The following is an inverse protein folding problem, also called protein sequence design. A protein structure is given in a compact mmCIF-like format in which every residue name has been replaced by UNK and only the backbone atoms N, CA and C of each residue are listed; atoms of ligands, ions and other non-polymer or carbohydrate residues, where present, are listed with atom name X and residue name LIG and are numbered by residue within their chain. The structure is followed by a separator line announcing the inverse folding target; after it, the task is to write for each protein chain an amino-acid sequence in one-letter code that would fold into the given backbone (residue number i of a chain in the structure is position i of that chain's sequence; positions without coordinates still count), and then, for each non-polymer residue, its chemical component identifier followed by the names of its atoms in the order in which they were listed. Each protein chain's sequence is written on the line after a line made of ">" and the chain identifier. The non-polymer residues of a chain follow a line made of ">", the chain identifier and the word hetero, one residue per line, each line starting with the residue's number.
data_IF_788059831037
#
_entry.id   IF_788059831037
#
_cell.length_a   1.000
_cell.length_b   1.000
_cell.length_c   1.000
_cell.angle_alpha   90.00
_cell.angle_beta   90.00
_cell.angle_gamma   90.00
#
_symmetry.space_group_name_H-M   'P 1'
#
loop_
_entity.id
_entity.type
_entity.pdbx_description
1 polymer ?
#
# COMPACT_ATOMS: atom_id res chain seq x y z
N UNK A 1 -1.00 -22.32 21.54
CA UNK A 1 0.04 -23.41 21.61
C UNK A 1 0.70 -22.89 20.13
N UNK A 2 2.05 -22.80 20.70
CA UNK A 2 3.05 -21.99 19.40
C UNK A 2 3.26 -22.90 18.21
N UNK A 3 2.90 -22.72 17.00
CA UNK A 3 3.32 -22.53 16.00
C UNK A 3 4.99 -23.51 15.66
N UNK A 4 4.48 -24.82 15.42
CA UNK A 4 6.13 -25.29 14.88
C UNK A 4 6.44 -24.88 13.14
N UNK A 5 7.56 -24.29 12.86
CA UNK A 5 7.76 -24.23 11.27
C UNK A 5 9.00 -25.21 10.65
N UNK A 6 8.79 -26.50 11.28
CA UNK A 6 9.76 -27.72 11.49
C UNK A 6 9.81 -28.14 9.40
N UNK A 7 8.77 -28.22 9.31
CA UNK A 7 8.17 -28.57 8.10
C UNK A 7 8.63 -27.63 6.97
N UNK A 8 8.69 -26.44 7.12
CA UNK A 8 8.83 -25.33 5.82
C UNK A 8 10.17 -24.41 6.30
N UNK A 9 11.13 -24.94 7.32
CA UNK A 9 12.53 -24.19 7.24
C UNK A 9 13.43 -24.21 6.00
N UNK A 10 13.53 -23.55 4.97
CA UNK A 10 14.81 -23.36 4.12
C UNK A 10 13.58 -23.00 2.84
N UNK A 11 12.44 -22.80 2.97
CA UNK A 11 11.73 -22.60 1.84
C UNK A 11 11.28 -21.09 1.86
N UNK A 12 11.69 -20.85 0.54
CA UNK A 12 11.71 -19.32 0.30
C UNK A 12 10.26 -19.27 -0.16
N UNK A 13 9.57 -18.42 0.30
CA UNK A 13 7.73 -18.21 -0.20
C UNK A 13 7.86 -16.78 -0.79
N UNK A 14 7.41 -16.82 -2.03
CA UNK A 14 6.99 -15.20 -2.72
C UNK A 14 5.63 -14.63 -2.15
N UNK A 15 5.32 -13.43 -1.66
CA UNK A 15 4.02 -12.89 -1.53
C UNK A 15 3.72 -13.22 -2.85
N UNK A 16 1.75 -13.79 -3.39
CA UNK A 16 1.28 -13.47 -4.49
C UNK A 16 0.15 -12.87 -4.42
N UNK A 17 -0.27 -12.45 -2.90
CA UNK A 17 -1.87 -11.83 -3.07
C UNK A 17 -1.62 -11.26 -1.74
N UNK A 18 -2.45 -10.04 -1.83
CA UNK A 18 -2.68 -9.42 -0.80
C UNK A 18 -4.17 -8.70 -0.94
N UNK A 19 -5.06 -8.89 -0.41
CA UNK A 19 -6.23 -8.73 -0.26
C UNK A 19 -7.47 -8.23 1.35
N UNK A 20 -7.85 -7.31 0.61
CA UNK A 20 -8.87 -7.32 1.55
C UNK A 20 -10.07 -8.64 2.16
N UNK A 21 -10.70 -8.61 3.27
CA UNK A 21 -11.51 -9.45 3.76
C UNK A 21 -12.72 -9.47 2.25
N UNK A 22 -12.80 -8.45 1.82
CA UNK A 22 -13.75 -9.00 0.23
C UNK A 22 -12.97 -9.65 -0.91
N UNK A 23 -11.85 -9.96 -0.50
CA UNK A 23 -11.04 -10.81 -1.93
C UNK A 23 -10.60 -9.69 -2.73
N UNK A 24 -10.77 -8.50 -2.91
CA UNK A 24 -10.27 -7.29 -3.86
C UNK A 24 -8.44 -6.90 -3.13
N UNK A 25 -7.80 -6.75 -4.06
CA UNK A 25 -6.75 -6.16 -4.18
C UNK A 25 -7.20 -4.42 -3.47
N UNK A 26 -8.39 -3.94 -3.90
CA UNK A 26 -8.34 -2.43 -4.12
C UNK A 26 -9.31 -2.33 -3.22
N UNK A 27 -9.31 -1.18 -2.40
CA UNK A 27 -10.74 -0.85 -1.53
C UNK A 27 -11.23 0.50 -2.45
N UNK A 28 -11.95 0.99 -1.39
CA UNK A 28 -13.47 2.23 -2.19
C UNK A 28 -12.54 3.29 -2.40
N UNK A 29 -11.26 3.63 -2.14
CA UNK A 29 -10.48 4.63 -2.44
C UNK A 29 -9.81 4.78 -3.34
N UNK A 30 -9.57 3.57 -4.07
CA UNK A 30 -8.49 2.92 -5.07
C UNK A 30 -7.28 2.90 -4.28
N UNK A 31 -7.15 2.99 -3.30
CA UNK A 31 -5.99 2.11 -2.21
C UNK A 31 -5.52 0.57 -2.71
N UNK A 32 -4.67 0.16 -3.02
CA UNK A 32 -3.99 -1.12 -3.76
C UNK A 32 -3.19 -1.17 -3.02
N UNK A 33 -3.39 -3.13 -2.47
CA UNK A 33 -2.73 -4.04 -1.81
C UNK A 33 -1.62 -4.68 -2.93
N UNK A 34 -0.27 -4.15 -2.91
CA UNK A 34 0.59 -4.55 -3.66
C UNK A 34 1.41 -5.83 -2.66
N UNK A 35 1.77 -6.82 -3.61
CA UNK A 35 2.16 -8.36 -2.84
C UNK A 35 3.86 -7.48 -2.97
N UNK A 36 4.54 -7.86 -2.21
CA UNK A 36 6.04 -7.37 -2.05
C UNK A 36 6.60 -7.90 -1.25
N UNK A 37 6.34 -8.74 -0.49
CA UNK A 37 7.27 -10.00 0.39
C UNK A 37 8.04 -10.84 0.18
N UNK A 38 9.06 -10.82 0.15
CA UNK A 38 9.84 -12.48 -0.17
C UNK A 38 10.14 -12.56 1.64
N UNK A 39 9.69 -14.07 1.94
CA UNK A 39 9.90 -14.53 3.31
C UNK A 39 10.56 -15.87 2.97
N UNK A 40 11.38 -16.16 4.08
CA UNK A 40 12.26 -17.61 4.54
C UNK A 40 12.60 -17.64 6.05
N UNK A 41 12.05 -18.84 6.23
CA UNK A 41 12.08 -19.78 8.11
C UNK A 41 13.50 -19.92 7.84
N UNK A 42 14.37 -19.23 8.90
CA UNK A 42 15.12 -20.23 9.00
C UNK A 42 15.17 -21.12 10.10
N UNK A 43 14.28 -20.73 10.74
CA UNK A 43 14.55 -21.65 12.61
C UNK A 43 13.18 -20.93 12.73
N UNK A 44 12.75 -21.49 14.66
CA UNK A 44 11.41 -21.54 14.65
C UNK A 44 10.89 -20.59 15.49
N UNK A 45 12.12 -19.36 15.47
CA UNK A 45 12.19 -18.01 16.18
C UNK A 45 12.86 -17.44 15.08
N UNK A 46 13.25 -16.88 14.30
CA UNK A 46 13.66 -16.73 12.62
C UNK A 46 12.93 -16.71 11.55
N UNK A 47 12.31 -15.46 11.20
CA UNK A 47 11.95 -15.59 9.85
C UNK A 47 13.21 -13.91 9.08
N UNK A 48 13.38 -14.85 7.70
CA UNK A 48 14.17 -14.00 6.50
C UNK A 48 13.36 -12.89 6.06
N UNK A 49 13.70 -11.70 5.72
CA UNK A 49 12.49 -11.15 4.51
C UNK A 49 13.22 -10.20 3.55
N UNK A 50 12.77 -10.09 2.57
CA UNK A 50 13.98 -9.26 1.61
C UNK A 50 13.65 -8.00 2.00
N UNK A 51 14.85 -7.13 1.93
CA UNK A 51 15.08 -5.56 2.31
C UNK A 51 15.26 -4.87 0.48
N UNK A 52 14.46 -4.34 0.40
CA UNK A 52 14.09 -3.69 -1.49
C UNK A 52 15.70 -2.61 -1.26
N UNK A 53 16.17 -1.97 -0.24
CA UNK A 53 16.78 -0.94 -0.21
C UNK A 53 18.13 -1.23 0.20
N UNK A 54 18.52 -2.62 0.59
CA UNK A 54 19.20 -3.47 0.72
C UNK A 54 19.85 -4.82 -0.09
N UNK A 55 18.98 -4.40 -1.08
CA UNK A 55 19.02 -5.79 -2.34
C UNK A 55 19.42 -6.81 -1.28
N UNK A 56 18.94 -7.81 -0.73
CA UNK A 56 18.87 -9.06 0.25
C UNK A 56 18.08 -9.05 1.42
N UNK A 57 18.07 -10.90 1.77
CA UNK A 57 17.54 -10.92 2.53
C UNK A 57 17.87 -10.66 3.99
N UNK A 58 17.02 -10.10 5.00
CA UNK A 58 17.68 -9.85 6.50
C UNK A 58 16.79 -10.54 7.00
N UNK A 59 17.64 -11.60 8.36
CA UNK A 59 17.08 -11.61 10.01
C UNK A 59 15.79 -10.93 10.07
N UNK A 60 15.02 -11.52 10.89
CA UNK A 60 14.17 -10.69 11.73
C UNK A 60 13.99 -12.14 13.00
N UNK A 61 13.81 -11.81 14.07
CA UNK A 61 13.54 -12.51 15.59
C UNK A 61 11.63 -12.52 15.18
N UNK A 62 11.30 -13.88 15.25
CA UNK A 62 10.16 -14.11 15.06
C UNK A 62 9.27 -13.73 16.53
N UNK A 63 8.87 -12.89 16.82
CA UNK A 63 8.27 -12.94 18.36
C UNK A 63 6.67 -13.42 18.12
N UNK A 64 6.78 -14.40 19.05
CA UNK A 64 5.34 -14.96 19.29
C UNK A 64 4.73 -13.80 20.44
N UNK A 65 3.10 -13.78 19.99
CA UNK A 65 2.22 -13.20 20.53
C UNK A 65 1.20 -13.99 20.93
N UNK A 66 -0.02 -13.66 21.83
CA UNK A 66 -1.14 -14.29 21.93
C UNK A 66 -2.01 -14.76 20.76
N UNK A 67 -2.60 -16.33 20.48
CA UNK A 67 -3.49 -16.45 19.23
C UNK A 67 -3.09 -16.32 17.90
N UNK A 68 -2.10 -17.13 17.96
CA UNK A 68 -1.03 -17.09 16.69
C UNK A 68 -0.58 -15.87 15.74
N UNK A 69 -0.63 -14.84 16.85
CA UNK A 69 -0.27 -13.74 16.37
C UNK A 69 1.22 -13.74 15.99
N UNK A 70 2.12 -13.27 15.38
CA UNK A 70 3.64 -12.82 15.47
C UNK A 70 4.03 -11.97 15.19
N UNK A 71 5.05 -11.10 15.26
CA UNK A 71 5.64 -10.65 14.93
C UNK A 71 6.82 -10.55 14.34
N UNK A 72 7.36 -9.86 13.35
CA UNK A 72 8.51 -9.54 12.67
C UNK A 72 8.67 -8.23 11.81
N UNK A 73 9.45 -7.68 11.51
CA UNK A 73 9.82 -6.52 10.63
C UNK A 73 9.14 -5.56 10.88
N UNK A 74 8.78 -5.44 12.45
CA UNK A 74 8.01 -4.48 13.04
C UNK A 74 6.04 -4.41 12.62
N UNK A 75 5.80 -5.64 11.68
CA UNK A 75 4.51 -6.11 11.22
C UNK A 75 4.08 -6.82 12.23
N UNK A 76 2.76 -6.96 12.66
CA UNK A 76 2.12 -8.04 13.41
C UNK A 76 1.34 -8.87 12.26
N UNK A 77 1.23 -10.18 12.93
CA UNK A 77 1.06 -10.93 11.76
C UNK A 77 -0.31 -12.20 12.32
N UNK A 78 -1.55 -12.53 12.38
CA UNK A 78 -1.68 -13.51 12.52
C UNK A 78 -1.77 -14.77 11.38
N UNK A 79 -1.21 -16.23 11.85
CA UNK A 79 -0.76 -16.94 10.98
C UNK A 79 -1.78 -17.52 11.02
N UNK A 80 -2.77 -17.87 9.96
CA UNK A 80 -3.93 -18.51 9.05
C UNK A 80 -3.71 -19.82 8.96
N UNK A 81 -2.85 -20.18 7.65
CA UNK A 81 -2.50 -21.58 7.05
C UNK A 81 -0.83 -21.43 6.75
N UNK A 82 -0.53 -22.90 7.00
CA UNK A 82 1.18 -22.95 6.89
C UNK A 82 1.10 -24.53 6.07
N UNK A 83 2.01 -24.74 5.47
CA UNK A 83 2.40 -25.64 4.73
C UNK A 83 3.14 -25.51 3.29
N UNK A 84 3.88 -26.60 3.26
CA UNK A 84 5.08 -26.60 2.54
C UNK A 84 4.63 -25.85 0.75
N UNK A 85 3.47 -25.57 0.39
CA UNK A 85 3.50 -24.80 -1.00
C UNK A 85 2.91 -23.64 -0.58
N UNK A 86 1.87 -23.61 0.36
CA UNK A 86 1.41 -21.85 0.74
C UNK A 86 1.35 -21.82 2.33
N UNK A 87 1.42 -20.21 2.32
CA UNK A 87 1.00 -19.55 3.57
C UNK A 87 0.11 -18.61 3.84
N UNK A 88 -0.52 -18.63 4.62
CA UNK A 88 -1.75 -17.48 4.33
C UNK A 88 -1.56 -16.29 6.05
N UNK A 89 -1.00 -15.65 5.46
CA UNK A 89 -1.10 -14.63 7.13
C UNK A 89 -2.35 -13.45 6.90
N UNK A 90 -2.51 -12.92 8.32
CA UNK A 90 -3.63 -11.98 8.15
C UNK A 90 -2.62 -10.36 8.67
N UNK A 91 -2.48 -9.49 8.00
CA UNK A 91 -1.85 -8.50 8.84
C UNK A 91 -2.65 -7.70 9.51
N UNK A 92 -2.05 -7.41 10.80
CA UNK A 92 -2.53 -6.80 12.05
C UNK A 92 -2.12 -5.54 12.12
N UNK A 93 -3.01 -4.32 12.20
CA UNK A 93 -2.50 -3.37 12.66
C UNK A 93 -2.82 -2.84 14.31
N UNK A 94 -1.40 -2.81 14.78
CA UNK A 94 -1.67 -2.91 16.31
C UNK A 94 -1.50 -1.74 16.46
N UNK A 95 -2.00 -1.40 17.59
CA UNK A 95 -2.39 0.11 18.22
C UNK A 95 -2.35 0.03 20.34
N UNK A 96 -1.87 0.80 20.48
CA UNK A 96 -1.92 0.78 22.05
C UNK A 96 -2.02 -0.65 22.55
N UNK A 97 -1.76 -1.51 22.24
CA UNK A 97 -1.59 -2.86 22.32
C UNK A 97 -3.18 -4.01 21.91
N UNK A 98 -3.83 -2.88 21.21
CA UNK A 98 -4.88 -3.18 21.02
C UNK A 98 -4.93 -3.90 19.24
N UNK A 99 -5.21 -4.96 19.13
CA UNK A 99 -5.24 -5.12 17.60
C UNK A 99 -7.24 -4.13 16.83
N UNK A 100 -6.66 -3.68 16.30
CA UNK A 100 -7.57 -2.95 15.49
C UNK A 100 -8.48 -3.71 14.93
N UNK A 101 -9.67 -3.30 15.04
CA UNK A 101 -11.19 -4.51 14.28
C UNK A 101 -11.40 -3.88 12.82
N UNK A 102 -11.00 -2.78 12.49
CA UNK A 102 -11.22 -1.99 11.48
C UNK A 102 -10.23 -2.84 9.85
N UNK A 103 -10.49 -1.73 8.95
CA UNK A 103 -10.02 -2.12 7.49
C UNK A 103 -8.63 -1.92 8.03
N UNK A 104 -7.53 -1.94 8.61
CA UNK A 104 -6.44 -1.42 8.67
C UNK A 104 -5.66 -3.17 8.81
N UNK A 105 -6.73 -3.65 9.94
CA UNK A 105 -6.19 -5.54 9.93
C UNK A 105 -6.79 -6.33 9.28
N UNK A 106 -7.66 -5.81 8.30
CA UNK A 106 -8.26 -6.57 7.15
C UNK A 106 -7.83 -7.28 5.88
N UNK A 107 -6.54 -7.66 6.29
CA UNK A 107 -5.39 -7.77 4.89
C UNK A 107 -5.06 -8.97 5.19
N UNK A 108 -5.30 -9.96 4.22
CA UNK A 108 -5.47 -11.57 4.16
C UNK A 108 -3.46 -11.49 2.91
N UNK A 109 -2.38 -11.90 3.34
CA UNK A 109 -1.65 -12.26 2.37
C UNK A 109 -1.14 -13.51 2.01
N UNK A 110 -0.83 -13.52 0.58
CA UNK A 110 -1.20 -15.36 0.77
C UNK A 110 0.52 -15.13 -0.08
N UNK A 111 1.18 -16.22 0.51
CA UNK A 111 2.40 -16.67 0.00
C UNK A 111 2.49 -18.21 -1.01
N UNK A 112 3.39 -18.50 -1.90
CA UNK A 112 3.65 -19.59 -2.58
C UNK A 112 5.14 -20.01 -2.29
N UNK A 113 5.22 -20.79 -2.07
CA UNK A 113 6.58 -21.43 -2.17
C UNK A 113 7.41 -21.12 -3.55
N UNK A 114 8.25 -20.93 -3.54
CA UNK A 114 9.41 -20.44 -4.76
C UNK A 114 9.43 -21.82 -6.06
N UNK A 115 9.85 -23.30 -5.54
CA UNK A 115 9.65 -24.71 -5.80
C UNK A 115 8.07 -24.60 -6.21
N UNK A 116 6.66 -24.34 -5.60
CA UNK A 116 5.69 -24.67 -6.35
C UNK A 116 5.17 -23.38 -7.67
N UNK A 117 5.89 -22.35 -7.25
CA UNK A 117 5.49 -21.48 -8.13
C UNK A 117 6.20 -21.94 -9.74
N UNK A 118 7.40 -21.96 -9.45
CA UNK A 118 8.35 -22.59 -10.52
C UNK A 118 8.52 -23.92 -11.07
N UNK A 119 7.80 -24.96 -10.87
CA UNK A 119 7.73 -26.14 -10.59
C UNK A 119 6.24 -26.91 -10.79
N UNK A 120 5.12 -26.61 -10.34
CA UNK A 120 3.73 -26.41 -10.33
C UNK A 120 3.24 -25.63 -11.59
N UNK A 121 3.07 -24.59 -11.07
CA UNK A 121 2.32 -23.64 -11.36
C UNK A 121 2.88 -23.15 -12.87
N UNK A 122 4.39 -23.19 -13.36
CA UNK A 122 5.19 -23.29 -14.16
C UNK A 122 5.14 -21.81 -14.48
N UNK A 123 5.05 -20.67 -13.64
CA UNK A 123 5.16 -19.28 -13.83
C UNK A 123 6.15 -18.76 -12.98
N UNK A 124 5.72 -17.08 -13.21
CA UNK A 124 6.60 -16.07 -11.97
C UNK A 124 5.97 -15.64 -10.89
N UNK A 125 6.84 -15.36 -10.02
CA UNK A 125 5.84 -14.57 -9.03
C UNK A 125 5.57 -13.50 -9.19
N UNK A 126 5.84 -12.21 -10.33
CA UNK A 126 5.24 -11.27 -10.51
C UNK A 126 4.00 -11.48 -12.23
N UNK A 127 3.71 -12.38 -12.56
CA UNK A 127 2.32 -12.98 -13.19
C UNK A 127 1.21 -13.17 -12.03
N UNK A 128 2.06 -13.94 -11.16
CA UNK A 128 0.84 -14.25 -9.93
C UNK A 128 -0.03 -12.72 -9.21
N UNK A 129 0.94 -12.14 -9.25
CA UNK A 129 0.95 -10.95 -8.39
C UNK A 129 -0.50 -9.27 -8.93
N UNK A 130 -0.26 -9.77 -10.07
CA UNK A 130 -1.09 -9.18 -10.73
C UNK A 130 -2.72 -9.17 -10.70
N UNK A 131 -3.23 -7.79 -10.67
CA UNK A 131 -4.56 -7.97 -10.67
C UNK A 131 -5.51 -8.71 -11.25
N UNK A 132 -6.40 -9.11 -10.76
CA UNK A 132 -7.61 -10.48 -11.08
C UNK A 132 -8.37 -9.54 -11.95
N UNK A 133 -9.02 -10.41 -13.14
CA UNK A 133 -10.30 -9.96 -13.57
C UNK A 133 -11.37 -9.43 -12.47
N UNK A 134 -11.89 -10.01 -11.43
CA UNK A 134 -12.29 -9.32 -9.93
C UNK A 134 -12.27 -7.69 -10.37
N UNK A 135 -10.79 -7.58 -9.69
CA UNK A 135 -9.98 -6.25 -9.60
C UNK A 135 -10.35 -5.03 -9.98
N UNK A 136 -10.07 -5.94 -12.05
CA UNK A 136 -10.63 -5.16 -12.96
C UNK A 136 -12.02 -4.19 -13.12
N UNK A 137 -12.66 -5.33 -12.61
CA UNK A 137 -14.36 -4.83 -12.94
C UNK A 137 -14.64 -4.31 -11.49
N UNK A 138 -14.04 -4.44 -10.65
CA UNK A 138 -14.76 -3.18 -9.55
C UNK A 138 -13.69 -2.05 -9.68
N UNK A 139 -12.56 -1.78 -10.21
CA UNK A 139 -12.00 -0.54 -10.77
C UNK A 139 -12.83 -0.02 -11.62
N UNK A 140 -12.94 -0.53 -12.70
CA UNK A 140 -14.19 -0.11 -13.86
C UNK A 140 -15.24 0.79 -13.32
N UNK A 141 -15.56 -0.27 -12.52
CA UNK A 141 -16.99 0.43 -11.74
C UNK A 141 -16.83 1.40 -10.49
N UNK A 142 -15.61 1.62 -10.33
CA UNK A 142 -15.08 3.15 -9.43
C UNK A 142 -15.17 3.79 -10.50
N UNK A 143 -14.27 3.67 -12.12
CA UNK A 143 -14.18 4.82 -12.74
C UNK A 143 -15.28 5.33 -13.60
N UNK A 144 -16.52 4.31 -14.05
CA UNK A 144 -17.78 4.82 -14.35
C UNK A 144 -18.35 5.58 -13.54
N UNK A 145 -18.58 5.35 -12.54
CA UNK A 145 -19.37 6.43 -11.40
C UNK A 145 -18.34 7.66 -11.02
N UNK A 146 -16.60 7.41 -11.03
CA UNK A 146 -16.54 8.93 -10.67
C UNK A 146 -16.64 9.72 -12.05
N UNK A 147 -16.19 9.06 -13.23
CA UNK A 147 -16.67 9.85 -14.51
C UNK A 147 -18.05 10.12 -15.13
N UNK A 148 -18.66 9.58 -14.35
CA UNK A 148 -20.53 10.62 -14.44
C UNK A 148 -20.67 11.84 -13.40
N UNK A 149 -19.98 11.97 -12.57
CA UNK A 149 -19.64 12.94 -11.89
C UNK A 149 -18.10 13.60 -11.62
N UNK A 150 -17.27 13.73 -12.68
CA UNK A 150 -15.79 14.35 -12.36
C UNK A 150 -15.51 15.46 -11.30
N UNK A 151 -16.45 16.19 -10.79
CA UNK A 151 -16.62 17.48 -9.95
C UNK A 151 -16.64 17.18 -8.49
N UNK A 152 -17.26 15.67 -8.58
CA UNK A 152 -17.43 15.32 -6.84
C UNK A 152 -16.73 14.35 -6.33
N UNK A 153 -16.18 15.13 -5.05
CA UNK A 153 -15.18 14.08 -4.59
C UNK A 153 -15.69 12.49 -3.81
N UNK A 154 -16.78 12.67 -3.31
CA UNK A 154 -17.40 11.54 -2.96
C UNK A 154 -17.43 10.49 -3.61
N UNK A 155 -17.71 10.49 -5.27
CA UNK A 155 -17.34 9.58 -6.45
C UNK A 155 -16.24 9.50 -6.66
N UNK A 156 -15.56 10.00 -6.81
CA UNK A 156 -13.71 10.27 -6.70
C UNK A 156 -12.55 9.29 -6.21
N UNK A 157 -11.72 8.58 -6.62
CA UNK A 157 -11.15 7.21 -5.73
C UNK A 157 -9.79 7.78 -6.27
N UNK A 158 -8.26 7.13 -5.88
CA UNK A 158 -7.33 7.60 -6.06
C UNK A 158 -7.03 6.27 -6.86
N UNK A 159 -6.11 7.44 -8.29
CA UNK A 159 -5.59 6.07 -9.31
C UNK A 159 -3.95 5.33 -8.66
N UNK A 160 -3.22 4.51 -8.90
CA UNK A 160 -2.51 4.07 -8.52
C UNK A 160 -0.95 4.97 -9.08
N UNK A 161 -1.28 5.28 -9.66
CA UNK A 161 -0.21 6.21 -10.13
C UNK A 161 -0.83 7.99 -10.36
N UNK A 162 -0.20 8.62 -8.74
CA UNK A 162 -0.85 10.18 -8.34
C UNK A 162 -0.43 10.61 -9.52
N UNK A 163 -1.38 12.16 -10.06
CA UNK A 163 -1.11 13.13 -10.32
C UNK A 163 0.50 13.51 -10.35
N UNK A 164 0.49 14.34 -11.57
CA UNK A 164 1.61 14.80 -11.63
C UNK A 164 1.18 16.13 -12.33
N UNK A 165 1.83 16.96 -11.67
CA UNK A 165 2.23 18.61 -12.12
C UNK A 165 3.39 18.89 -12.60
N UNK A 166 3.51 18.90 -14.27
CA UNK A 166 4.37 18.82 -14.91
C UNK A 166 4.49 20.63 -14.91
N UNK A 167 5.26 21.79 -14.65
CA UNK A 167 5.84 22.88 -15.39
C UNK A 167 5.56 23.01 -16.47
N UNK A 168 4.88 23.97 -17.04
CA UNK A 168 5.57 23.97 -18.86
C UNK A 168 6.38 25.32 -18.57
N UNK A 169 6.40 26.26 -17.71
CA UNK A 169 7.72 27.29 -17.79
C UNK A 169 8.57 27.10 -16.70
N UNK A 170 10.17 27.74 -17.24
CA UNK A 170 11.01 27.86 -16.39
C UNK A 170 10.92 28.57 -14.90
N UNK A 171 10.21 29.49 -15.06
CA UNK A 171 9.46 30.81 -13.38
C UNK A 171 8.82 29.87 -12.80
N UNK A 172 7.97 28.42 -13.18
CA UNK A 172 7.86 27.54 -12.27
C UNK A 172 8.28 26.21 -12.15
N UNK A 173 7.99 25.70 -10.65
CA UNK A 173 8.50 25.28 -9.99
C UNK A 173 7.71 24.18 -9.03
N UNK A 174 7.38 22.72 -9.50
CA UNK A 174 6.22 21.91 -8.71
C UNK A 174 7.21 20.74 -7.83
N UNK A 175 7.08 20.97 -6.28
CA UNK A 175 7.36 20.14 -5.21
C UNK A 175 6.17 19.80 -4.52
N UNK A 176 6.79 17.98 -4.62
CA UNK A 176 5.69 16.87 -4.19
C UNK A 176 6.04 16.94 -2.52
N UNK A 177 5.39 17.41 -1.98
CA UNK A 177 5.47 17.25 -0.03
C UNK A 177 5.12 15.95 0.09
N UNK A 178 6.04 15.49 1.18
CA UNK A 178 5.79 13.90 1.51
C UNK A 178 5.19 14.06 2.88
N UNK A 179 3.40 13.52 3.16
CA UNK A 179 2.91 13.84 4.74
C UNK A 179 3.53 12.74 5.53
N UNK A 180 4.50 11.54 5.19
CA UNK A 180 4.80 10.66 6.20
C UNK A 180 5.22 11.60 7.23
N UNK A 181 4.51 11.10 8.54
CA UNK A 181 4.71 11.51 9.60
C UNK A 181 4.08 10.35 10.67
N UNK A 182 5.55 9.86 11.37
CA UNK A 182 5.24 8.34 12.28
C UNK A 182 4.07 8.52 13.43
N UNK A 183 4.15 9.97 13.90
CA UNK A 183 3.73 10.20 15.10
C UNK A 183 1.79 10.68 15.33
N UNK A 184 1.52 11.26 13.96
CA UNK A 184 0.32 11.23 13.71
C UNK A 184 -0.57 10.12 13.23
N UNK A 185 0.78 9.18 12.82
CA UNK A 185 0.34 7.69 11.82
C UNK A 185 0.20 7.57 10.57
N UNK A 186 0.54 8.84 10.02
CA UNK A 186 0.34 9.18 8.25
C UNK A 186 1.79 8.13 7.84
N UNK A 187 1.66 7.26 7.01
CA UNK A 187 2.23 6.58 5.94
C UNK A 187 2.46 7.20 4.85
N UNK A 188 3.07 6.44 3.80
CA UNK A 188 3.85 6.49 2.73
C UNK A 188 2.32 6.32 1.62
N UNK A 189 1.43 5.97 2.19
CA UNK A 189 -0.18 5.56 1.46
C UNK A 189 -0.71 6.49 1.43
N UNK A 190 -0.49 7.50 2.19
CA UNK A 190 -1.50 8.88 2.59
C UNK A 190 -0.29 9.64 1.36
N UNK A 191 0.85 9.69 0.73
CA UNK A 191 1.22 10.49 -0.36
C UNK A 191 0.68 10.26 -1.66
N UNK A 192 0.22 8.81 -1.72
CA UNK A 192 -0.42 8.68 -3.17
C UNK A 192 -1.88 8.75 -3.03
N UNK A 193 -2.92 8.57 -2.17
CA UNK A 193 -4.38 8.84 -1.86
C UNK A 193 -4.49 10.25 -1.87
N UNK A 194 -3.85 11.04 -0.98
CA UNK A 194 -4.30 12.42 -1.25
C UNK A 194 -2.24 13.35 -1.37
N UNK A 195 -1.91 13.30 -2.59
CA UNK A 195 -1.14 13.40 -2.92
C UNK A 195 -0.87 15.25 -2.08
N UNK A 196 0.36 16.20 -1.85
CA UNK A 196 0.45 17.23 -1.66
C UNK A 196 1.03 17.43 -2.54
N UNK A 197 1.39 18.87 -3.00
CA UNK A 197 2.16 19.43 -4.20
C UNK A 197 2.42 20.97 -3.28
N UNK A 198 3.71 21.67 -3.11
CA UNK A 198 4.07 23.02 -3.42
C UNK A 198 4.41 23.79 -5.22
N UNK A 199 3.30 24.61 -5.27
CA UNK A 199 3.64 25.23 -6.64
C UNK A 199 4.60 26.39 -6.37
N UNK A 200 5.54 26.60 -6.92
CA UNK A 200 6.13 28.12 -6.52
C UNK A 200 6.57 28.81 -7.57
N UNK A 201 6.22 30.19 -8.24
CA UNK A 201 6.51 30.87 -9.08
C UNK A 201 6.92 32.09 -8.89
N UNK A 202 8.30 32.03 -9.67
CA UNK A 202 9.13 32.60 -9.52
C UNK A 202 8.83 34.20 -10.30
N UNK A 203 9.35 35.57 -9.71
CA UNK A 203 9.33 36.77 -10.19
C UNK A 203 7.85 36.73 -10.15
N UNK A 204 7.46 36.37 -9.43
CA UNK A 204 5.64 37.05 -9.27
C UNK A 204 5.81 38.42 -8.72
N UNK A 205 5.10 39.43 -9.43
CA UNK A 205 4.39 40.35 -8.60
C UNK A 205 4.67 40.71 -7.41
N UNK A 206 3.71 39.75 -6.90
CA UNK A 206 4.01 40.23 -5.36
C UNK A 206 4.22 38.79 -4.72
N UNK A 207 4.03 38.54 -3.58
CA UNK A 207 4.20 37.56 -2.70
C UNK A 207 2.87 36.95 -2.17
N UNK A 208 2.63 35.88 -2.33
CA UNK A 208 1.27 35.09 -2.24
C UNK A 208 1.51 33.55 -1.81
N UNK A 209 0.35 32.81 -0.93
CA UNK A 209 0.27 31.51 -0.69
C UNK A 209 -1.35 31.33 -0.48
N UNK A 210 -1.02 30.15 -1.25
CA UNK A 210 -2.58 30.07 -1.08
C UNK A 210 -2.45 28.08 -1.25
N UNK A 211 -3.63 27.74 -0.65
CA UNK A 211 -4.16 26.11 -0.22
C UNK A 211 -5.17 26.06 -0.92
N UNK A 212 -5.00 25.04 -1.66
CA UNK A 212 -6.59 24.46 -2.21
C UNK A 212 -6.33 23.25 -2.71
N UNK A 213 -8.01 22.62 -2.29
CA UNK A 213 -8.03 20.93 -2.99
C UNK A 213 -8.85 21.03 -3.78
N UNK A 214 -8.30 19.82 -5.09
CA UNK A 214 -8.67 20.03 -6.55
C UNK A 214 -9.07 18.24 -6.85
N UNK A 215 -9.99 17.59 -7.40
CA UNK A 215 -10.13 16.35 -8.20
C UNK A 215 -9.72 16.58 -9.65
N UNK A 216 -8.40 15.75 -9.37
CA UNK A 216 -8.51 15.89 -11.43
C UNK A 216 -8.76 14.75 -11.83
N UNK A 217 -9.79 14.88 -12.92
CA UNK A 217 -10.32 13.56 -13.83
C UNK A 217 -9.42 12.98 -14.39
N UNK A 218 -10.21 11.93 -15.36
CA UNK A 218 -9.37 10.99 -16.23
C UNK A 218 -8.24 11.76 -17.41
N UNK A 219 -9.42 13.31 -17.72
CA UNK A 219 -8.51 13.93 -18.57
C UNK A 219 -7.35 14.81 -18.44
N UNK A 220 -6.96 14.68 -16.71
CA UNK A 220 -6.35 15.44 -16.23
C UNK A 220 -6.95 17.32 -16.11
N UNK A 221 -8.26 17.26 -16.16
CA UNK A 221 -9.13 18.63 -16.17
C UNK A 221 -8.57 18.78 -14.09
N UNK A 222 -9.00 19.97 -13.40
CA UNK A 222 -9.08 19.96 -12.25
C UNK A 222 -10.11 20.41 -11.93
N UNK A 223 -11.10 20.31 -11.03
CA UNK A 223 -12.22 20.32 -10.54
C UNK A 223 -12.10 21.13 -9.26
N UNK A 224 -11.82 22.42 -8.96
CA UNK A 224 -11.60 23.14 -7.34
C UNK A 224 -12.79 22.66 -6.15
N UNK A 225 -12.15 21.74 -5.32
CA UNK A 225 -13.05 21.37 -4.19
C UNK A 225 -12.95 22.53 -2.76
N UNK A 226 -11.91 23.32 -2.80
CA UNK A 226 -12.00 24.24 -1.51
C UNK A 226 -10.74 24.72 -2.25
N UNK A 227 -10.80 26.08 -1.33
CA UNK A 227 -9.94 27.26 -1.05
C UNK A 227 -9.69 27.91 -0.42
N UNK A 228 -8.65 27.55 0.35
CA UNK A 228 -8.49 28.74 1.57
C UNK A 228 -7.38 29.83 1.40
N UNK A 229 -7.82 30.81 1.74
CA UNK A 229 -6.73 31.86 2.13
C UNK A 229 -5.83 31.63 3.60
N UNK A 230 -4.59 31.20 3.18
CA UNK A 230 -3.78 31.45 4.19
C UNK A 230 -3.69 33.26 3.61
N UNK A 231 -3.05 33.60 5.28
CA UNK A 231 -2.81 35.24 4.77
C UNK A 231 -1.23 35.33 4.95
N UNK A 232 -0.70 35.82 3.95
CA UNK A 232 0.58 36.52 3.25
C UNK A 232 1.58 35.61 4.60
N UNK A 233 2.50 34.86 4.38
CA UNK A 233 3.41 34.79 5.23
C UNK A 233 4.82 35.91 5.06
N UNK A 234 4.73 36.64 6.04
CA UNK A 234 5.52 37.86 6.29
C UNK A 234 6.92 37.05 6.26
#
# INVERSE_FOLDING_TARGET
>A
MRLKFDHILGIKYHEVKRRFSNGLSFNEMGFQQEPTWIIQFKSNDTVMAWSPQKLRMQPFFLMYDHGDVYNFAKEYFRIRKVTKDSLVFQRLHVQKKEIASDIRSDVNITYYAENYIKNVLKTTPAVLQRPTKADTVYIRGLAEKANRDPANPKTSFAGRQPVQFIPRSAIVSVIQKSTTDPFSGRTAAYDYLFPQYRIVIEKAYKDFGYEFNVVVDAAGKMHLISFGNVLPEH
#
